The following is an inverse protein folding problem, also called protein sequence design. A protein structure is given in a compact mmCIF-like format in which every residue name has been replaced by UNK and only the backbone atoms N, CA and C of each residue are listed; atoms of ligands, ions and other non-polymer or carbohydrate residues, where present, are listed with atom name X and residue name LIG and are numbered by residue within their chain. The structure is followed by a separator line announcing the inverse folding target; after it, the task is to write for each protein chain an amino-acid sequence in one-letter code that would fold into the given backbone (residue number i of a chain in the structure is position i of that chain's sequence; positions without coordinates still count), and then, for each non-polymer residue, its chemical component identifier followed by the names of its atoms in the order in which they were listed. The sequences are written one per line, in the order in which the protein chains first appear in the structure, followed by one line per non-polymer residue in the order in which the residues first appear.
data_IF_707493909589
#
_entry.id   IF_707493909589
#
_cell.length_a   1.000
_cell.length_b   1.000
_cell.length_c   1.000
_cell.angle_alpha   90.00
_cell.angle_beta   90.00
_cell.angle_gamma   90.00
#
_symmetry.space_group_name_H-M   'P 1'
#
loop_
_entity.id
_entity.type
_entity.pdbx_description
1 polymer ?
#
# COMPACT_ATOMS: atom_id res chain seq x y z
N UNK A 1 -15.29 -21.79 -0.78
CA UNK A 1 -13.98 -21.91 0.08
C UNK A 1 -13.44 -23.19 0.14
N UNK A 2 -13.92 -24.25 0.75
CA UNK A 2 -13.48 -25.84 0.45
C UNK A 2 -12.96 -26.08 -0.08
N UNK A 3 -13.50 -26.16 -1.58
CA UNK A 3 -12.92 -26.50 -2.73
C UNK A 3 -11.15 -25.81 -2.84
N UNK A 4 -11.27 -24.85 -2.66
CA UNK A 4 -10.07 -24.18 -2.77
C UNK A 4 -8.56 -24.86 -1.81
N UNK A 5 -9.64 -24.39 -0.33
CA UNK A 5 -8.52 -25.41 0.58
C UNK A 5 -8.25 -27.59 -0.45
N UNK A 6 -9.27 -27.87 -0.45
CA UNK A 6 -9.59 -29.14 -0.82
C UNK A 6 -7.83 -29.19 -2.10
N UNK A 7 -7.68 -27.86 -2.81
CA UNK A 7 -7.11 -28.21 -4.15
C UNK A 7 -5.32 -27.57 -3.86
N UNK A 8 -4.99 -26.48 -2.44
CA UNK A 8 -4.31 -26.41 -1.98
C UNK A 8 -3.63 -27.53 -1.20
N UNK A 9 -4.16 -28.29 -0.42
CA UNK A 9 -3.60 -29.56 -0.39
C UNK A 9 -3.63 -30.55 -0.74
N UNK A 10 -3.83 -30.20 -1.81
CA UNK A 10 -3.50 -31.53 -2.92
C UNK A 10 -2.21 -31.14 -3.73
N UNK A 11 -2.07 -29.99 -3.93
CA UNK A 11 -1.26 -29.21 -4.63
C UNK A 11 0.36 -30.00 -3.43
N UNK A 12 -0.16 -29.76 -1.90
CA UNK A 12 0.87 -29.39 -1.44
C UNK A 12 1.15 -31.23 -0.75
N UNK A 13 0.04 -31.78 -0.88
CA UNK A 13 0.03 -33.49 -0.81
C UNK A 13 2.00 -34.27 -1.10
N UNK A 14 2.35 -34.60 0.22
CA UNK A 14 4.02 -34.98 0.19
C UNK A 14 4.29 -36.33 -0.94
N UNK A 15 3.51 -37.01 -0.97
CA UNK A 15 3.79 -38.07 -1.85
C UNK A 15 3.02 -37.84 -3.28
N UNK A 16 2.15 -37.05 -3.49
CA UNK A 16 1.66 -36.80 -4.63
C UNK A 16 1.77 -35.29 -5.34
N UNK A 17 1.84 -34.33 -4.65
CA UNK A 17 2.11 -33.18 -4.84
C UNK A 17 2.87 -32.74 -5.72
N UNK A 18 1.96 -31.31 -5.47
CA UNK A 18 3.47 -30.02 -7.11
C UNK A 18 4.80 -30.06 -6.32
N UNK A 19 5.85 -30.35 -6.74
CA UNK A 19 7.38 -30.48 -6.34
C UNK A 19 7.43 -28.88 -5.61
N UNK A 20 7.06 -27.21 -6.75
CA UNK A 20 7.21 -26.51 -6.29
C UNK A 20 6.26 -26.02 -5.22
N UNK A 21 5.19 -26.47 -5.44
CA UNK A 21 4.22 -25.84 -4.55
C UNK A 21 4.95 -26.61 -2.75
N UNK A 22 5.48 -27.69 -3.03
CA UNK A 22 6.07 -28.51 -1.68
C UNK A 22 7.14 -27.67 -1.31
N UNK A 23 7.95 -27.11 -2.27
CA UNK A 23 9.41 -26.40 -1.98
C UNK A 23 8.85 -25.05 -0.90
N UNK A 24 7.92 -24.60 -0.97
CA UNK A 24 7.31 -23.29 -0.84
C UNK A 24 7.63 -23.35 0.85
N UNK A 25 7.69 -21.97 1.70
CA UNK A 25 7.47 -21.55 2.78
C UNK A 25 6.94 -19.93 3.09
N UNK A 26 6.84 -19.75 4.19
CA UNK A 26 6.30 -18.66 4.48
C UNK A 26 6.85 -16.99 3.56
N UNK A 27 8.35 -17.40 3.55
CA UNK A 27 9.01 -16.39 3.15
C UNK A 27 9.46 -16.56 1.57
N UNK A 28 8.82 -17.57 0.99
CA UNK A 28 8.97 -17.70 -0.12
C UNK A 28 8.04 -17.23 -1.07
N UNK A 29 6.44 -16.94 -0.43
CA UNK A 29 5.61 -16.88 -0.91
C UNK A 29 5.13 -15.36 -0.26
N UNK A 30 5.73 -14.83 0.48
CA UNK A 30 5.27 -13.67 1.09
C UNK A 30 5.66 -12.41 -0.25
N UNK A 31 6.67 -12.56 -0.87
CA UNK A 31 6.89 -11.35 -2.32
C UNK A 31 5.34 -11.59 -2.98
N UNK A 32 5.05 -12.61 -3.27
CA UNK A 32 3.60 -12.98 -4.22
C UNK A 32 2.40 -12.43 -3.78
N UNK A 33 2.36 -12.36 -2.47
CA UNK A 33 1.38 -11.98 -1.71
C UNK A 33 0.92 -10.46 -1.92
N UNK A 34 2.32 -9.85 -1.75
CA UNK A 34 2.53 -8.34 -2.10
C UNK A 34 2.61 -7.95 -3.58
N UNK A 35 2.93 -9.24 -4.05
CA UNK A 35 2.46 -8.60 -5.83
C UNK A 35 1.15 -8.96 -6.42
N UNK A 36 0.48 -9.84 -6.19
CA UNK A 36 -1.24 -10.08 -5.64
C UNK A 36 -1.94 -9.03 -5.33
N UNK A 37 -1.49 -8.35 -4.21
CA UNK A 37 -1.97 -6.91 -3.64
C UNK A 37 -1.88 -5.45 -4.67
N UNK A 38 -1.10 -5.91 -4.78
CA UNK A 38 -1.06 -4.46 -5.92
C UNK A 38 -1.66 -4.62 -7.53
N UNK A 39 -1.87 -5.54 -7.68
CA UNK A 39 -2.60 -6.68 -8.82
C UNK A 39 -4.35 -6.12 -8.47
N UNK A 40 -4.47 -6.57 -7.16
CA UNK A 40 -6.54 -5.99 -7.03
C UNK A 40 -6.21 -4.62 -7.19
N UNK A 41 -5.47 -3.97 -6.21
CA UNK A 41 -5.50 -2.41 -6.38
C UNK A 41 -4.98 -2.03 -8.07
N UNK A 42 -4.54 -2.43 -8.92
CA UNK A 42 -4.27 -2.19 -10.45
C UNK A 42 -5.86 -2.64 -10.97
N UNK A 43 -6.54 -3.70 -10.55
CA UNK A 43 -7.46 -4.23 -11.62
C UNK A 43 -8.57 -2.93 -10.95
N UNK A 44 -8.78 -3.02 -9.66
CA UNK A 44 -9.58 -1.50 -8.93
C UNK A 44 -9.68 -0.31 -9.99
N UNK A 45 -8.23 0.06 -10.05
CA UNK A 45 -8.47 1.65 -11.04
C UNK A 45 -8.64 1.52 -12.18
N UNK A 46 -8.87 -0.05 -12.95
CA UNK A 46 -8.94 -0.27 -14.13
C UNK A 46 -10.67 -0.40 -13.93
N UNK A 47 -11.38 -0.58 -13.01
CA UNK A 47 -13.09 -0.80 -13.29
C UNK A 47 -13.43 -1.85 -13.44
N UNK A 48 -12.29 -2.66 -14.15
CA UNK A 48 -12.97 -4.13 -14.49
C UNK A 48 -13.47 -5.13 -13.71
N UNK A 49 -14.49 -5.49 -13.40
CA UNK A 49 -15.37 -6.53 -12.35
C UNK A 49 -15.08 -7.74 -12.29
N UNK A 50 -14.64 -8.04 -13.94
CA UNK A 50 -13.95 -9.56 -13.62
C UNK A 50 -11.97 -9.90 -13.59
N UNK A 51 -11.50 -8.04 -13.78
CA UNK A 51 -10.23 -8.35 -13.64
C UNK A 51 -10.33 -8.13 -11.91
N UNK A 52 -11.21 -7.75 -11.07
CA UNK A 52 -11.21 -7.63 -9.77
C UNK A 52 -11.54 -8.96 -9.17
N UNK A 53 -12.29 -9.79 -9.54
CA UNK A 53 -12.88 -10.86 -9.07
C UNK A 53 -11.76 -12.03 -9.47
N UNK A 54 -10.45 -11.88 -10.32
CA UNK A 54 -9.78 -12.56 -10.70
C UNK A 54 -8.61 -12.46 -9.86
N UNK A 55 -8.21 -11.07 -9.62
CA UNK A 55 -7.27 -10.36 -8.95
C UNK A 55 -7.02 -11.10 -7.27
N UNK A 56 -8.58 -10.79 -7.03
CA UNK A 56 -9.32 -11.06 -5.44
C UNK A 56 -9.21 -12.36 -5.10
N UNK A 57 -9.34 -13.58 -6.39
CA UNK A 57 -8.92 -14.80 -6.04
C UNK A 57 -7.48 -15.20 -5.58
N UNK A 58 -6.72 -14.53 -6.53
CA UNK A 58 -5.24 -14.57 -6.23
C UNK A 58 -4.94 -14.26 -5.28
N UNK A 59 -5.16 -13.16 -4.86
CA UNK A 59 -5.08 -12.90 -3.17
C UNK A 59 -5.43 -13.94 -2.20
N UNK A 60 -6.57 -14.29 -2.36
CA UNK A 60 -6.54 -15.80 -1.68
C UNK A 60 -6.62 -16.67 -1.77
N UNK A 61 -5.83 -17.51 -2.60
CA UNK A 61 -4.91 -18.00 -2.97
C UNK A 61 -3.88 -17.92 -2.10
N UNK A 62 -3.09 -16.62 -1.96
CA UNK A 62 -2.20 -16.22 -1.03
C UNK A 62 -2.60 -16.85 0.20
N UNK A 63 -3.55 -16.75 0.86
CA UNK A 63 -4.07 -16.54 2.23
C UNK A 63 -4.18 -18.16 2.51
N UNK A 64 -4.84 -18.50 1.27
CA UNK A 64 -4.89 -19.52 1.89
C UNK A 64 -3.30 -21.10 1.69
N UNK A 65 -2.77 -20.16 0.68
CA UNK A 65 -1.08 -21.02 0.84
C UNK A 65 -0.20 -20.94 1.78
N UNK A 66 -0.43 -19.62 2.75
CA UNK A 66 0.15 -19.75 3.89
C UNK A 66 -0.31 -20.14 5.20
N UNK A 67 -1.99 -20.34 5.22
CA UNK A 67 -2.72 -21.47 5.82
C UNK A 67 -2.22 -22.80 5.80
N UNK A 68 -2.09 -23.20 4.62
CA UNK A 68 -1.48 -24.71 4.06
C UNK A 68 -0.23 -25.09 4.68
N UNK A 69 0.76 -24.04 4.42
CA UNK A 69 2.59 -24.25 4.96
C UNK A 69 2.56 -24.44 6.34
N UNK A 70 1.31 -23.43 7.50
CA UNK A 70 1.24 -23.56 8.77
C UNK A 70 0.29 -24.74 9.42
N UNK A 71 -0.40 -24.98 8.17
CA UNK A 71 -0.64 -26.55 8.78
C UNK A 71 0.04 -27.51 8.74
N UNK A 72 0.87 -27.47 7.31
CA UNK A 72 1.81 -28.61 7.34
C UNK A 72 3.12 -28.81 8.72
N UNK A 73 2.98 -27.49 9.27
CA UNK A 73 4.05 -27.55 10.53
C UNK A 73 3.47 -27.53 11.66
N UNK A 74 2.46 -27.89 11.95
CA UNK A 74 1.05 -27.97 12.72
C UNK A 74 0.75 -26.35 13.92
N UNK A 75 0.94 -25.60 13.20
CA UNK A 75 1.17 -24.18 13.78
C UNK A 75 0.00 -23.88 13.63
N UNK A 76 -1.11 -23.64 12.49
CA UNK A 76 -2.63 -23.46 12.63
C UNK A 76 -2.94 -23.42 11.29
N UNK A 77 -4.35 -23.22 11.28
CA UNK A 77 -5.15 -23.93 10.45
C UNK A 77 -6.18 -22.69 9.40
N UNK A 78 -6.61 -22.68 8.27
CA UNK A 78 -7.13 -21.84 7.30
C UNK A 78 -8.79 -21.10 8.41
N UNK A 79 -8.98 -22.40 8.88
CA UNK A 79 -10.01 -21.78 9.96
C UNK A 79 -9.92 -21.02 11.38
N UNK A 80 -8.90 -20.90 11.80
CA UNK A 80 -8.07 -20.19 12.32
C UNK A 80 -7.62 -18.64 12.01
N UNK A 81 -7.59 -18.78 11.39
CA UNK A 81 -7.02 -17.06 10.49
C UNK A 81 -8.69 -16.48 10.00
N UNK A 82 -9.81 -17.53 9.86
CA UNK A 82 -11.08 -17.02 9.76
C UNK A 82 -11.28 -16.91 10.81
N UNK A 83 -11.33 -17.35 11.79
CA UNK A 83 -12.22 -16.76 13.43
C UNK A 83 -11.07 -15.98 13.77
N UNK A 84 -9.81 -15.43 13.47
CA UNK A 84 -9.27 -14.74 14.33
C UNK A 84 -9.71 -13.06 13.59
N UNK A 85 -10.08 -12.99 12.50
CA UNK A 85 -10.76 -11.64 11.48
C UNK A 85 -11.77 -11.45 12.26
N UNK A 86 -12.69 -13.01 11.91
CA UNK A 86 -14.15 -12.92 12.52
C UNK A 86 -14.18 -11.76 14.13
N UNK A 87 -13.45 -12.58 14.89
CA UNK A 87 -12.93 -11.82 16.10
C UNK A 87 -13.10 -11.05 16.35
N UNK A 88 -11.83 -10.15 15.31
CA UNK A 88 -11.52 -9.34 15.51
C UNK A 88 -12.25 -8.00 14.75
N UNK A 89 -13.14 -8.31 13.71
CA UNK A 89 -14.40 -7.52 13.12
C UNK A 89 -15.42 -7.23 14.24
N UNK A 90 -15.78 -8.08 14.88
CA UNK A 90 -17.13 -8.10 15.98
C UNK A 90 -16.12 -7.53 17.33
N UNK A 91 -15.29 -7.35 17.62
CA UNK A 91 -14.68 -6.87 18.70
C UNK A 91 -14.57 -5.32 18.14
N UNK A 92 -14.45 -4.91 16.72
CA UNK A 92 -13.92 -3.27 16.29
C UNK A 92 -15.12 -2.64 16.25
N UNK A 93 -15.94 -3.23 16.38
CA UNK A 93 -17.33 -3.01 15.67
C UNK A 93 -18.68 -2.93 16.76
N UNK A 94 -18.94 -2.67 18.23
CA UNK A 94 -19.30 -3.32 19.02
C UNK A 94 -20.45 -2.49 18.67
N UNK A 95 -20.46 -1.18 18.35
CA UNK A 95 -21.87 -0.46 17.52
C UNK A 95 -23.27 -1.50 16.44
N UNK A 96 -21.93 -2.95 15.55
CA UNK A 96 -22.80 -3.66 15.30
C UNK A 96 -23.08 -4.49 15.79
N UNK A 97 -22.39 -5.52 16.54
CA UNK A 97 -22.54 -6.81 17.27
C UNK A 97 -22.52 -6.77 18.61
N UNK A 98 -22.95 -5.47 19.06
CA UNK A 98 -22.29 -4.99 21.25
C UNK A 98 -23.69 -4.00 21.55
N UNK A 99 -23.83 -3.73 21.95
CA UNK A 99 -25.08 -2.99 23.12
C UNK A 99 -24.77 -1.45 23.04
N UNK A 100 -23.18 -1.19 22.24
CA UNK A 100 -23.04 0.06 22.19
C UNK A 100 -23.58 1.23 21.45
N UNK A 101 -24.28 2.51 21.94
CA UNK A 101 -24.74 3.50 20.24
C UNK A 101 -23.56 3.98 19.70
N UNK A 102 -23.88 4.41 18.41
CA UNK A 102 -23.09 4.81 17.62
C UNK A 102 -22.21 6.53 18.06
N UNK A 103 -21.22 5.69 18.69
CA UNK A 103 -20.26 7.41 18.55
C UNK A 103 -19.39 6.99 17.19
N UNK A 104 -18.74 8.53 17.11
CA UNK A 104 -17.82 8.51 16.45
C UNK A 104 -16.94 6.99 15.91
N UNK A 105 -17.61 6.45 14.89
CA UNK A 105 -16.75 5.36 14.20
C UNK A 105 -15.22 5.04 14.39
N UNK A 106 -14.81 5.91 13.58
CA UNK A 106 -13.51 6.01 13.41
C UNK A 106 -12.83 6.10 14.77
N UNK A 107 -13.19 7.41 15.48
CA UNK A 107 -12.60 7.25 16.40
C UNK A 107 -12.35 5.89 17.91
N UNK A 108 -13.36 5.45 18.19
CA UNK A 108 -13.14 4.15 18.45
C UNK A 108 -12.79 3.10 17.84
N UNK A 109 -12.73 2.90 16.55
CA UNK A 109 -11.98 2.28 16.05
C UNK A 109 -10.18 2.36 16.36
N UNK A 110 -10.07 3.58 16.92
CA UNK A 110 -8.58 3.62 16.71
C UNK A 110 -8.22 3.26 18.19
N UNK A 111 -8.89 3.81 19.22
CA UNK A 111 -8.72 3.49 20.42
C UNK A 111 -8.84 2.06 20.92
N UNK A 112 -10.08 1.32 19.75
CA UNK A 112 -9.56 -0.02 20.13
C UNK A 112 -8.39 -1.12 20.09
N UNK A 113 -7.64 -0.71 18.45
CA UNK A 113 -6.57 -0.66 17.80
C UNK A 113 -5.29 -0.63 19.18
N UNK A 114 -5.24 0.89 19.51
CA UNK A 114 -4.38 1.15 20.56
C UNK A 114 -4.14 0.40 21.84
N UNK A 115 -5.36 -0.08 22.54
CA UNK A 115 -5.69 -1.25 23.26
C UNK A 115 -5.17 -2.42 23.02
N UNK A 116 -5.71 -2.91 21.74
CA UNK A 116 -5.30 -4.35 21.20
C UNK A 116 -3.20 -4.43 21.04
N UNK A 117 -2.53 -3.41 20.47
CA UNK A 117 -0.98 -2.98 20.86
C UNK A 117 -1.03 -2.81 22.17
N UNK A 118 -1.21 -2.49 23.10
CA UNK A 118 -1.00 -2.49 24.59
C UNK A 118 -0.98 -3.59 25.20
N UNK A 119 -1.90 -4.55 24.35
CA UNK A 119 -2.32 -6.04 25.14
C UNK A 119 -0.94 -6.73 24.58
N UNK A 120 -0.77 -6.89 23.18
CA UNK A 120 0.28 -7.59 22.59
C UNK A 120 1.66 -6.91 22.91
N UNK A 121 1.72 -6.44 23.97
CA UNK A 121 3.08 -6.15 24.42
C UNK A 121 3.78 -4.55 23.31
N UNK A 122 3.43 -4.58 22.21
CA UNK A 122 3.94 -3.13 21.20
C UNK A 122 3.59 -1.98 22.27
N UNK A 123 4.86 -1.44 22.72
CA UNK A 123 5.05 -0.37 23.22
C UNK A 123 5.55 0.52 22.65
N UNK A 124 4.93 2.09 22.49
CA UNK A 124 5.42 3.31 22.24
C UNK A 124 4.38 3.87 20.55
N UNK A 125 4.28 5.03 20.62
CA UNK A 125 2.79 5.72 19.41
C UNK A 125 3.22 4.94 18.22
N UNK A 126 4.34 4.37 17.66
CA UNK A 126 4.66 4.12 16.14
C UNK A 126 4.42 2.97 16.15
N UNK A 127 4.74 2.20 16.81
CA UNK A 127 4.21 0.45 17.45
C UNK A 127 3.19 -0.06 16.34
N UNK A 128 3.99 -1.13 15.40
CA UNK A 128 3.35 -1.51 14.86
C UNK A 128 2.77 -1.50 13.46
N UNK A 129 3.28 -0.37 13.02
CA UNK A 129 3.91 0.15 11.42
C UNK A 129 4.78 -0.70 10.91
N UNK A 130 3.82 -1.25 9.60
CA UNK A 130 4.57 -2.57 8.90
C UNK A 130 6.01 -1.92 8.48
N UNK A 131 7.03 -2.25 8.26
CA UNK A 131 8.14 -2.32 7.42
C UNK A 131 8.11 -2.47 6.33
N UNK A 132 7.38 -2.90 5.78
CA UNK A 132 7.08 -3.92 4.66
C UNK A 132 6.21 -3.18 3.48
N UNK A 133 5.65 -2.02 3.94
CA UNK A 133 4.53 -1.11 3.46
C UNK A 133 5.67 -0.08 2.43
N UNK A 134 5.09 0.18 1.29
CA UNK A 134 5.71 1.50 0.13
C UNK A 134 6.11 2.04 1.54
N UNK A 135 6.68 3.21 0.71
CA UNK A 135 7.54 3.99 2.02
C UNK A 135 6.91 5.18 2.17
N UNK A 136 5.85 5.86 0.99
CA UNK A 136 4.95 7.03 1.19
C UNK A 136 3.75 6.46 2.33
N UNK A 137 3.29 5.27 2.07
CA UNK A 137 2.25 4.95 2.82
C UNK A 137 2.84 4.47 4.32
N UNK A 138 3.94 4.52 4.49
CA UNK A 138 4.55 4.21 5.94
C UNK A 138 4.79 5.02 6.29
N UNK A 139 5.21 6.62 5.51
CA UNK A 139 5.93 7.75 6.46
C UNK A 139 4.32 8.34 6.53
N UNK A 140 2.69 8.03 5.97
CA UNK A 140 1.76 8.63 6.37
C UNK A 140 0.94 8.07 7.41
N UNK A 141 1.50 6.87 7.53
CA UNK A 141 0.71 5.80 8.38
C UNK A 141 2.01 6.55 10.12
N UNK A 142 3.30 6.71 9.98
CA UNK A 142 4.17 7.25 10.65
C UNK A 142 3.34 9.02 11.11
N UNK A 143 3.43 9.13 10.42
CA UNK A 143 3.11 11.15 10.80
C UNK A 143 1.43 10.58 11.73
N UNK A 144 0.63 10.31 10.91
CA UNK A 144 -0.65 9.74 11.59
C UNK A 144 -0.56 9.44 12.94
N UNK A 145 0.23 8.41 13.25
CA UNK A 145 0.60 7.87 14.46
C UNK A 145 1.02 9.21 15.44
N UNK A 146 2.00 9.45 15.09
CA UNK A 146 2.72 10.89 15.68
C UNK A 146 1.78 12.26 16.10
N UNK A 147 0.95 12.14 15.06
CA UNK A 147 -0.53 13.40 15.49
C UNK A 147 -1.37 13.08 16.57
N UNK A 148 -1.68 11.17 16.99
CA UNK A 148 -2.15 10.99 17.95
C UNK A 148 -1.57 11.02 19.55
N UNK A 149 -0.59 11.48 19.50
CA UNK A 149 0.05 11.68 20.50
C UNK A 149 0.53 13.25 20.89
N UNK A 150 -0.30 14.32 20.05
CA UNK A 150 0.37 15.49 19.80
C UNK A 150 1.34 16.25 19.40
N UNK A 151 2.22 15.16 18.54
CA UNK A 151 3.18 15.57 17.68
C UNK A 151 2.78 15.67 16.47
N UNK A 152 1.85 16.63 16.08
CA UNK A 152 1.70 17.44 14.37
C UNK A 152 1.51 18.91 14.50
N UNK A 153 1.78 19.57 13.38
CA UNK A 153 1.20 21.24 13.01
C UNK A 153 -0.54 21.01 13.26
N UNK A 154 -0.99 22.18 13.65
CA UNK A 154 -1.76 22.67 14.31
C UNK A 154 -3.10 22.72 12.43
N UNK A 155 -2.39 23.13 11.49
CA UNK A 155 -2.81 23.31 10.00
C UNK A 155 -1.83 22.77 9.00
N UNK A 156 -1.90 22.62 7.83
CA UNK A 156 -1.42 22.62 6.51
C UNK A 156 0.02 23.30 6.39
N UNK A 157 0.09 24.61 6.77
CA UNK A 157 1.28 25.78 6.78
C UNK A 157 2.57 25.33 7.00
N UNK A 158 2.58 24.95 8.16
CA UNK A 158 3.57 23.88 9.05
C UNK A 158 4.54 23.17 8.23
N UNK A 159 3.87 22.23 7.75
CA UNK A 159 3.93 21.60 6.88
C UNK A 159 5.11 21.62 5.08
N UNK A 160 4.13 22.59 4.44
CA UNK A 160 3.81 23.74 3.17
C UNK A 160 5.62 24.29 4.05
N UNK A 161 6.02 25.16 5.11
CA UNK A 161 7.14 25.42 5.18
C UNK A 161 8.19 24.72 5.25
N UNK A 162 7.76 23.70 5.99
CA UNK A 162 9.07 22.38 5.69
C UNK A 162 9.27 21.67 4.24
N UNK A 163 8.19 21.82 3.31
CA UNK A 163 8.72 21.37 2.06
C UNK A 163 10.17 22.85 1.39
N UNK A 164 9.67 23.65 1.72
CA UNK A 164 10.29 24.40 1.11
C UNK A 164 11.49 24.43 1.93
N UNK A 165 11.64 24.39 3.28
CA UNK A 165 13.12 24.46 4.11
C UNK A 165 14.14 23.09 3.60
N UNK A 166 13.55 21.78 3.03
CA UNK A 166 13.98 20.78 2.99
C UNK A 166 14.56 21.21 1.61
N UNK A 167 14.00 21.79 0.66
CA UNK A 167 14.00 22.00 -0.90
C UNK A 167 15.14 22.70 -1.05
N UNK A 168 15.74 23.48 -0.19
CA UNK A 168 16.54 24.53 0.41
C UNK A 168 18.13 23.38 0.59
N UNK A 169 17.55 22.65 1.58
CA UNK A 169 18.77 22.03 2.20
C UNK A 169 19.10 20.91 1.29
N UNK A 170 18.19 19.97 0.15
CA UNK A 170 18.81 19.67 -0.71
C UNK A 170 20.07 20.13 -1.80
N UNK A 171 19.55 21.55 -1.86
CA UNK A 171 20.17 22.58 -2.83
C UNK A 171 21.49 22.85 -2.14
N UNK A 172 21.49 23.16 -0.56
CA UNK A 172 23.06 23.14 -0.10
C UNK A 172 23.80 22.35 0.45
N UNK A 173 23.24 20.69 -0.16
CA UNK A 173 24.08 19.60 0.44
C UNK A 173 25.35 19.70 -0.20
N UNK A 174 26.02 18.90 0.73
CA UNK A 174 27.84 19.39 0.23
C UNK A 174 28.07 17.84 -0.28
N UNK A 175 27.85 16.95 0.18
CA UNK A 175 27.70 15.55 -0.87
C UNK A 175 26.46 14.64 -0.89
N UNK A 176 27.08 13.13 -1.72
CA UNK A 176 25.95 12.56 -1.96
C UNK A 176 25.26 11.93 -0.94
N UNK A 177 25.85 12.13 0.29
CA UNK A 177 24.83 11.35 1.59
C UNK A 177 23.84 12.58 2.17
N UNK A 178 24.60 13.57 2.36
CA UNK A 178 23.84 14.37 2.34
C UNK A 178 22.17 14.88 1.67
N UNK A 179 22.98 15.12 0.71
CA UNK A 179 21.66 15.08 -0.73
C UNK A 179 20.75 13.89 -0.44
N UNK A 180 21.10 12.58 -0.32
CA UNK A 180 20.00 11.73 -0.27
C UNK A 180 19.14 11.37 0.83
N UNK A 181 19.71 12.08 2.37
CA UNK A 181 19.46 12.43 3.22
C UNK A 181 18.08 13.31 3.11
N UNK A 182 18.79 14.30 2.83
CA UNK A 182 17.53 15.59 2.52
C UNK A 182 16.48 15.84 1.77
N UNK A 183 16.62 14.57 0.65
CA UNK A 183 15.43 14.32 -0.76
C UNK A 183 14.60 13.06 0.14
N UNK A 184 15.17 12.03 1.09
CA UNK A 184 14.17 11.59 2.40
C UNK A 184 13.38 12.46 2.90
N UNK A 185 13.49 13.36 3.50
CA UNK A 185 13.36 14.10 4.81
C UNK A 185 12.04 15.60 3.52
N UNK A 186 12.51 15.68 2.88
CA UNK A 186 11.47 15.94 1.08
C UNK A 186 10.78 15.54 0.99
N UNK A 187 10.71 14.23 0.55
CA UNK A 187 9.62 13.33 0.35
C UNK A 187 8.96 12.84 1.27
N UNK A 188 9.34 13.26 2.82
CA UNK A 188 8.55 13.05 4.15
C UNK A 188 7.45 14.09 4.21
N UNK A 189 8.35 15.33 4.25
CA UNK A 189 7.72 16.65 4.51
C UNK A 189 6.22 16.38 3.55
N UNK A 190 6.80 15.99 2.11
CA UNK A 190 5.73 16.26 0.95
C UNK A 190 4.40 15.21 1.02
N UNK A 191 4.90 13.90 1.96
CA UNK A 191 3.77 13.01 2.70
C UNK A 191 3.04 13.78 3.71
N UNK A 192 3.31 14.25 4.73
CA UNK A 192 3.17 15.33 5.93
C UNK A 192 2.16 16.00 5.40
N UNK A 193 2.16 17.14 4.26
CA UNK A 193 1.39 17.98 3.62
C UNK A 193 0.42 17.45 3.18
N UNK A 194 0.14 16.28 2.47
CA UNK A 194 -0.52 15.72 1.49
C UNK A 194 -1.71 15.24 2.21
N UNK A 195 -0.77 14.53 3.58
CA UNK A 195 -2.23 14.04 5.01
C UNK A 195 -3.01 15.15 5.74
N UNK A 196 -2.05 16.39 5.86
CA UNK A 196 -3.03 17.55 5.92
C UNK A 196 -3.50 17.81 5.28
N UNK A 197 -3.99 17.79 3.22
CA UNK A 197 -4.64 17.62 3.12
C UNK A 197 -5.94 17.19 2.66
N UNK A 198 -6.02 15.80 3.36
CA UNK A 198 -6.63 14.48 3.23
C UNK A 198 -6.35 13.74 2.30
N UNK A 199 -5.25 13.69 1.35
CA UNK A 199 -5.00 13.33 0.49
C UNK A 199 -3.87 11.97 0.17
N UNK A 200 -4.15 10.67 0.31
CA UNK A 200 -3.32 9.71 0.37
C UNK A 200 -2.31 9.95 -0.71
N UNK A 201 -1.08 10.13 0.20
CA UNK A 201 0.13 10.47 -0.83
C UNK A 201 0.61 8.99 -2.40
N UNK A 202 0.70 7.51 -0.91
CA UNK A 202 0.92 6.73 -2.07
C UNK A 202 -0.05 6.24 -3.41
N UNK A 203 -1.57 6.74 -3.08
CA UNK A 203 -2.78 6.54 -4.15
C UNK A 203 -2.37 8.05 -5.25
N UNK A 204 -1.67 8.79 -4.47
CA UNK A 204 -1.87 10.18 -5.62
C UNK A 204 -0.94 10.11 -7.06
N UNK A 205 0.49 9.67 -5.93
CA UNK A 205 1.44 9.31 -6.87
C UNK A 205 0.91 8.03 -8.15
N UNK A 206 0.35 7.18 -7.30
CA UNK A 206 0.22 6.12 -8.09
C UNK A 206 -0.84 6.28 -9.53
N UNK A 207 -1.59 7.08 -9.16
CA UNK A 207 -2.56 7.70 -10.36
C UNK A 207 -1.70 8.99 -11.38
N UNK A 208 -0.75 9.54 -10.81
CA UNK A 208 0.22 10.44 -11.60
C UNK A 208 1.41 9.54 -12.36
N UNK A 209 1.96 8.77 -11.78
CA UNK A 209 2.57 7.68 -12.67
C UNK A 209 1.53 7.15 -13.58
N UNK A 210 0.58 6.60 -13.24
CA UNK A 210 -0.80 5.96 -14.50
C UNK A 210 -1.10 6.81 -15.66
N UNK A 211 -1.36 8.36 -15.18
CA UNK A 211 -1.63 9.14 -15.49
C UNK A 211 -0.38 9.81 -17.09
N UNK A 212 1.17 9.40 -16.21
CA UNK A 212 2.21 10.21 -16.97
C UNK A 212 2.31 9.12 -18.24
N UNK A 213 2.09 7.30 -17.64
CA UNK A 213 2.58 6.12 -18.56
C UNK A 213 1.07 6.13 -19.92
N UNK A 214 0.34 6.51 -19.65
CA UNK A 214 -0.75 6.85 -20.73
C UNK A 214 -0.52 8.42 -21.48
N UNK A 215 0.06 9.15 -20.81
CA UNK A 215 0.64 10.00 -21.62
C UNK A 215 1.62 10.14 -22.83
N UNK A 216 2.61 9.51 -22.28
CA UNK A 216 3.91 8.85 -22.72
C UNK A 216 3.44 7.90 -23.87
N UNK A 217 2.85 7.28 -23.75
CA UNK A 217 2.25 6.07 -24.99
C UNK A 217 1.74 6.79 -25.95
N UNK A 218 0.57 8.12 -25.87
CA UNK A 218 0.42 8.54 -26.65
C UNK A 218 1.01 9.37 -26.84
N UNK A 219 2.18 10.20 -26.79
CA UNK A 219 3.43 10.65 -27.57
C UNK A 219 3.60 9.68 -28.40
N UNK A 220 4.40 8.46 -27.64
CA UNK A 220 4.73 7.02 -28.53
C UNK A 220 3.72 7.27 -29.87
N UNK A 221 2.85 6.90 -29.95
CA UNK A 221 2.06 6.56 -30.54
C UNK A 221 1.88 8.05 -31.74
N UNK A 222 2.36 8.97 -31.67
CA UNK A 222 1.99 10.29 -32.50
C UNK A 222 3.63 10.39 -33.22
N UNK A 223 4.48 9.84 -32.51
CA UNK A 223 5.98 9.75 -33.37
C UNK A 223 6.25 8.69 -34.42
N UNK A 224 7.02 9.05 -35.44
CA UNK A 224 6.80 8.20 -36.80
C UNK A 224 8.55 8.07 -36.80
N UNK A 225 9.28 8.65 -35.82
CA UNK A 225 10.38 8.63 -35.65
C UNK A 225 11.00 8.15 -34.74
N UNK A 226 12.41 7.26 -34.36
CA UNK A 226 13.03 6.78 -33.04
C UNK A 226 12.91 8.29 -32.26
N UNK A 227 12.16 8.30 -31.26
CA UNK A 227 12.53 9.39 -30.06
C UNK A 227 13.97 9.98 -29.52
N UNK A 228 14.66 8.80 -29.57
CA UNK A 228 16.20 9.33 -29.51
C UNK A 228 16.88 10.18 -30.22
N UNK A 229 16.24 10.21 -31.33
CA UNK A 229 16.73 11.27 -32.60
C UNK A 229 15.94 12.47 -32.42
N UNK A 230 14.67 12.72 -31.69
CA UNK A 230 14.47 13.90 -31.27
C UNK A 230 14.58 15.15 -30.38
N UNK A 231 14.62 16.27 -30.80
CA UNK A 231 15.20 17.11 -29.35
C UNK A 231 14.13 17.24 -28.59
N UNK A 232 14.68 17.63 -27.39
CA UNK A 232 13.24 17.68 -26.40
C UNK A 232 12.49 18.61 -26.58
N UNK A 233 12.54 19.60 -27.22
CA UNK A 233 11.23 20.77 -27.88
C UNK A 233 10.30 19.82 -28.21
N UNK A 234 11.39 19.11 -29.58
CA UNK A 234 9.80 18.39 -30.75
C UNK A 234 9.56 17.41 -29.80
N UNK A 235 9.23 16.75 -28.59
CA UNK A 235 9.22 15.81 -27.62
C UNK A 235 7.93 16.93 -26.51
N UNK A 236 8.50 17.64 -26.15
CA UNK A 236 7.82 18.85 -25.50
C UNK A 236 6.40 18.95 -26.28
N UNK A 237 6.67 19.32 -27.61
CA UNK A 237 5.64 20.15 -28.47
C UNK A 237 4.81 18.54 -28.30
N UNK A 238 5.17 17.67 -28.86
CA UNK A 238 3.82 16.55 -28.73
C UNK A 238 3.84 16.52 -27.60
N UNK A 239 4.02 16.28 -26.29
CA UNK A 239 3.77 16.02 -24.83
C UNK A 239 2.43 17.19 -24.52
N UNK A 240 2.62 18.54 -24.93
CA UNK A 240 2.03 19.36 -24.84
C UNK A 240 0.43 19.13 -25.35
N UNK A 241 0.70 18.30 -26.86
CA UNK A 241 -0.41 18.46 -27.62
C UNK A 241 -1.79 17.20 -27.04
N UNK A 242 -0.58 15.92 -26.32
CA UNK A 242 -1.62 14.98 -26.03
C UNK A 242 -1.93 15.72 -24.45
N UNK A 243 -2.09 16.43 -23.91
CA UNK A 243 -2.38 17.09 -22.88
C UNK A 243 -3.28 18.04 -23.23
N UNK A 244 -3.30 18.73 -24.15
CA UNK A 244 -4.79 19.38 -24.69
C UNK A 244 -5.65 18.93 -25.38
N UNK A 245 -5.38 17.38 -25.71
CA UNK A 245 -6.49 16.36 -26.25
C UNK A 245 -7.66 15.65 -24.66
N UNK A 246 -6.58 16.02 -23.74
CA UNK A 246 -7.39 15.40 -22.41
C UNK A 246 -8.54 16.73 -21.77
N UNK A 247 -7.63 18.05 -22.27
CA UNK A 247 -9.06 19.16 -21.39
C UNK A 247 -10.10 18.88 -22.12
N UNK A 248 -10.57 18.69 -23.21
CA UNK A 248 -11.80 18.83 -24.14
C UNK A 248 -12.56 17.27 -23.82
#
# INVERSE_FOLDING_TARGET
VERLLTVMRRLRDPEHGCEWDLAQNFSSIAPYTLEEAYEVADAIASGDPRAICDELGDLLLQVVFHAQIAADEDLFHFDDVATAIADKMERRHPHIFGDRPNADVREQWEVIKAQERAADGRTGALAGVALSLPALARAQKLQARAARVGFDWPDAEGPRDKISEELAEVAAAENDAARREEVGDLLFAVVNYARHLGVDAEHALREANAKFTRRFEAVEQRINAPMADLSLDVLESHWQAVKACEKD
#
